data_IF_919703833665
#
_entry.id   IF_919703833665
#
_cell.length_a   1.000
_cell.length_b   1.000
_cell.length_c   1.000
_cell.angle_alpha   90.00
_cell.angle_beta   90.00
_cell.angle_gamma   90.00
#
_symmetry.space_group_name_H-M   'P 1'
#
loop_
_entity.id
_entity.type
_entity.pdbx_description
1 polymer ?
#
# COMPACT_ATOMS: atom_id res chain seq x y z
N UNK A 1 -32.75 -6.38 10.73
CA UNK A 1 -32.02 -5.94 9.59
C UNK A 1 -30.85 -5.31 9.97
N UNK A 2 -29.79 -5.97 8.78
CA UNK A 2 -28.29 -5.20 8.98
C UNK A 2 -28.42 -4.68 8.05
N UNK A 3 -27.61 -3.16 8.42
CA UNK A 3 -27.31 -1.79 7.83
C UNK A 3 -26.59 -2.44 6.76
N UNK A 4 -26.98 -2.13 5.39
CA UNK A 4 -26.21 -2.17 4.05
C UNK A 4 -25.37 -1.72 3.86
N UNK A 5 -24.50 -2.56 3.92
CA UNK A 5 -22.48 -1.73 3.84
C UNK A 5 -22.63 -0.65 3.04
N UNK A 6 -22.92 0.57 2.84
CA UNK A 6 -22.59 1.68 2.98
C UNK A 6 -21.25 2.07 1.56
N UNK A 7 -20.91 2.04 0.99
CA UNK A 7 -19.83 2.32 0.45
C UNK A 7 -19.39 3.46 1.45
N UNK A 8 -17.60 3.70 2.28
CA UNK A 8 -17.85 5.10 2.96
C UNK A 8 -17.99 6.01 2.12
N UNK A 9 -18.78 7.21 2.77
CA UNK A 9 -19.30 8.45 2.29
C UNK A 9 -18.29 9.38 2.31
N UNK A 10 -17.88 10.20 1.20
CA UNK A 10 -16.73 11.29 1.22
C UNK A 10 -16.44 11.87 2.58
N UNK A 11 -17.14 11.79 3.30
CA UNK A 11 -16.10 12.00 4.59
C UNK A 11 -15.31 10.76 5.47
N UNK A 12 -14.75 9.79 4.68
CA UNK A 12 -13.56 8.87 4.75
C UNK A 12 -13.02 9.03 4.26
N UNK A 13 -11.28 9.32 4.16
CA UNK A 13 -10.52 9.54 3.56
C UNK A 13 -9.27 8.60 3.64
N UNK A 14 -9.32 8.15 2.77
CA UNK A 14 -8.11 7.10 2.36
C UNK A 14 -6.39 7.54 2.49
N UNK A 15 -5.53 6.54 2.77
CA UNK A 15 -4.28 7.28 2.97
C UNK A 15 -3.39 8.43 2.04
N UNK A 16 -4.18 8.41 0.71
CA UNK A 16 -3.70 9.52 0.01
C UNK A 16 -4.51 10.49 0.18
N UNK A 17 -6.03 10.74 0.11
CA UNK A 17 -6.63 11.78 0.70
C UNK A 17 -6.12 12.87 1.58
N UNK A 18 -5.43 11.63 2.61
CA UNK A 18 -5.16 12.35 3.94
C UNK A 18 -3.57 12.85 3.89
N UNK A 19 -2.85 12.07 3.37
CA UNK A 19 -1.57 12.49 2.80
C UNK A 19 -1.82 14.20 1.67
N UNK A 20 -2.77 14.21 1.10
CA UNK A 20 -3.07 15.41 -0.17
C UNK A 20 -3.40 16.68 1.13
N UNK A 21 -3.85 16.41 2.28
CA UNK A 21 -4.66 17.39 3.36
C UNK A 21 -3.46 18.01 3.88
N UNK A 22 -2.51 17.03 3.97
CA UNK A 22 -0.87 17.66 4.85
C UNK A 22 -0.46 18.59 3.82
N UNK A 23 -0.83 19.09 2.71
CA UNK A 23 0.10 19.59 1.52
C UNK A 23 0.78 19.13 0.82
N UNK A 24 1.12 17.51 0.82
CA UNK A 24 2.00 16.92 -0.01
C UNK A 24 2.98 16.41 1.11
N UNK A 25 2.90 17.46 2.20
CA UNK A 25 4.15 17.10 3.18
C UNK A 25 4.51 16.10 3.96
N UNK A 26 3.76 14.85 3.89
CA UNK A 26 3.21 13.50 4.26
C UNK A 26 3.00 12.74 2.95
N UNK A 27 3.84 11.35 3.18
CA UNK A 27 3.18 10.30 2.07
C UNK A 27 1.85 9.71 2.31
N UNK A 28 1.61 8.53 1.68
CA UNK A 28 0.65 7.88 1.49
C UNK A 28 1.15 6.64 2.88
N UNK A 29 2.23 6.64 2.98
CA UNK A 29 3.29 5.32 3.62
C UNK A 29 3.04 5.91 4.79
N UNK A 30 3.69 7.09 4.86
CA UNK A 30 3.35 8.11 6.78
C UNK A 30 2.06 7.86 7.16
N UNK A 31 1.20 8.14 6.43
CA UNK A 31 -0.42 7.59 6.72
C UNK A 31 -0.98 6.22 7.56
N UNK A 32 -0.09 4.87 6.55
CA UNK A 32 -0.21 3.92 6.97
C UNK A 32 0.72 3.61 8.52
N UNK A 33 1.72 4.07 8.63
CA UNK A 33 2.74 4.12 9.59
C UNK A 33 1.54 4.89 11.29
N UNK A 34 0.83 5.79 10.94
CA UNK A 34 -0.12 6.69 11.77
C UNK A 34 -0.96 5.40 11.78
N UNK A 35 -1.93 4.89 10.94
CA UNK A 35 -2.93 3.55 11.35
C UNK A 35 -2.08 2.29 12.04
N UNK A 36 -0.70 2.08 11.97
CA UNK A 36 -0.67 0.96 12.33
C UNK A 36 -0.05 1.54 14.25
N UNK A 37 0.58 2.54 14.34
CA UNK A 37 0.73 3.18 15.60
C UNK A 37 -0.70 3.18 16.42
N UNK A 38 -1.79 3.48 15.80
CA UNK A 38 -2.82 2.87 16.64
C UNK A 38 -3.56 1.66 16.72
N UNK A 39 -3.33 0.59 15.84
CA UNK A 39 -3.85 -0.43 16.40
C UNK A 39 -2.54 -0.75 17.27
N UNK A 40 -1.37 -0.78 17.39
CA UNK A 40 -0.44 -1.01 18.37
C UNK A 40 -0.92 -0.17 19.44
N UNK A 41 -1.69 0.64 19.61
CA UNK A 41 -2.26 1.84 20.99
C UNK A 41 -1.07 2.53 21.16
N UNK A 42 -0.18 3.02 20.05
CA UNK A 42 0.85 3.65 20.97
C UNK A 42 0.74 5.20 20.25
N UNK A 43 0.87 6.01 21.22
CA UNK A 43 1.07 7.68 21.83
C UNK A 43 1.31 8.08 19.76
N UNK A 44 -0.04 9.04 19.67
CA UNK A 44 -0.07 9.55 18.54
C UNK A 44 -0.03 8.34 17.04
N UNK A 45 -0.76 7.48 17.41
CA UNK A 45 -1.76 6.76 16.14
C UNK A 45 -2.67 7.39 15.63
N UNK A 46 -3.10 7.53 14.53
CA UNK A 46 -4.64 7.85 13.84
C UNK A 46 -5.19 6.94 13.83
N UNK A 47 -6.74 7.19 14.29
CA UNK A 47 -7.79 6.17 14.37
C UNK A 47 -8.26 5.94 12.91
N UNK A 48 -8.53 4.44 12.57
CA UNK A 48 -9.06 4.10 11.41
C UNK A 48 -10.21 3.54 11.84
N UNK A 49 -10.78 3.18 10.79
CA UNK A 49 -11.81 1.80 10.60
C UNK A 49 -11.33 1.56 9.48
N UNK A 50 -11.99 0.11 9.48
CA UNK A 50 -11.57 -1.25 8.05
C UNK A 50 -13.06 -1.43 7.63
N UNK A 51 -12.98 -1.32 6.01
CA UNK A 51 -14.47 -1.28 5.05
C UNK A 51 -14.10 -1.90 4.46
N UNK A 52 -14.90 -3.45 4.74
CA UNK A 52 -14.62 -4.91 3.67
C UNK A 52 -15.19 -4.65 2.21
N UNK A 53 -15.79 -3.53 2.02
CA UNK A 53 -16.31 -3.83 0.96
C UNK A 53 -15.39 -2.71 0.32
N UNK A 54 -14.25 -2.33 -0.04
CA UNK A 54 -13.33 -1.57 -0.31
C UNK A 54 -12.17 -2.38 -1.13
N UNK A 55 -12.12 -3.83 -0.60
CA UNK A 55 -10.93 -4.52 -0.95
C UNK A 55 -9.82 -4.79 -0.22
N UNK A 56 -8.92 -5.79 0.06
CA UNK A 56 -7.56 -6.06 0.65
C UNK A 56 -6.82 -5.31 0.84
N UNK A 57 -6.59 -4.08 -0.61
CA UNK A 57 -5.56 -3.43 -0.84
C UNK A 57 -5.84 -1.94 0.18
N UNK A 58 -6.93 -1.53 0.33
CA UNK A 58 -7.53 -0.26 0.48
C UNK A 58 -8.63 -0.34 1.26
N UNK A 59 -8.68 -0.92 2.30
CA UNK A 59 -9.83 -1.03 3.37
C UNK A 59 -9.68 -0.07 4.17
N UNK A 60 -8.77 0.48 4.88
CA UNK A 60 -8.47 1.49 5.57
C UNK A 60 -8.98 2.53 5.48
N UNK A 61 -9.67 3.48 6.42
CA UNK A 61 -10.05 4.54 6.22
C UNK A 61 -10.20 5.66 7.42
N UNK A 62 -9.73 6.77 7.29
CA UNK A 62 -10.26 7.49 8.78
C UNK A 62 -11.08 8.60 8.21
N UNK A 63 -11.64 8.92 9.70
CA UNK A 63 -13.06 9.43 9.36
C UNK A 63 -12.17 11.21 9.30
N UNK A 64 -12.77 11.81 8.40
CA UNK A 64 -12.40 13.70 8.24
C UNK A 64 -12.06 14.47 9.54
N UNK A 65 -12.97 14.26 10.26
CA UNK A 65 -13.03 15.30 11.76
C UNK A 65 -11.89 14.83 12.24
N UNK A 66 -11.72 13.21 12.31
CA UNK A 66 -10.55 12.44 13.36
C UNK A 66 -9.76 12.98 12.70
N UNK A 67 -8.99 12.83 11.91
CA UNK A 67 -7.98 13.27 10.54
C UNK A 67 -7.75 14.82 10.84
N UNK A 68 -8.59 16.19 10.81
CA UNK A 68 -8.39 17.00 10.83
C UNK A 68 -8.11 17.41 12.60
N UNK A 69 -8.69 17.08 13.14
CA UNK A 69 -8.12 16.93 14.89
C UNK A 69 -6.67 16.73 15.09
N UNK A 70 -6.03 15.75 14.43
CA UNK A 70 -4.74 15.03 14.28
C UNK A 70 -4.01 15.33 13.96
N UNK A 71 -4.04 16.18 12.86
CA UNK A 71 -3.66 17.23 11.90
C UNK A 71 -2.86 18.56 12.93
N UNK A 72 -4.45 18.87 13.60
CA UNK A 72 -4.23 19.98 14.35
C UNK A 72 -3.48 19.79 15.85
N UNK A 73 -3.47 18.84 16.16
CA UNK A 73 -2.66 18.35 17.68
C UNK A 73 -1.68 18.19 17.16
N UNK A 74 -0.61 17.93 15.63
CA UNK A 74 0.33 17.92 15.45
C UNK A 74 0.85 18.93 15.03
N UNK A 75 0.36 20.29 14.71
CA UNK A 75 0.69 21.42 14.03
C UNK A 75 1.04 20.95 12.56
N UNK A 76 -0.14 20.42 11.88
CA UNK A 76 0.07 20.24 10.52
C UNK A 76 -1.27 21.75 10.32
N UNK A 77 -0.79 22.64 9.62
CA UNK A 77 -1.36 23.09 9.21
C UNK A 77 -2.68 22.75 8.02
N UNK A 78 -3.43 21.99 8.62
CA UNK A 78 -5.31 21.94 7.81
C UNK A 78 -5.37 22.77 6.88
N UNK A 79 -4.97 22.94 5.81
CA UNK A 79 -5.70 23.38 4.62
C UNK A 79 -7.43 22.75 4.33
N UNK A 80 -8.50 23.90 4.65
CA UNK A 80 -9.44 23.55 4.04
C UNK A 80 -9.41 23.56 2.58
N UNK A 81 -10.78 22.29 2.35
CA UNK A 81 -11.17 21.81 0.91
C UNK A 81 -11.62 23.47 0.13
N UNK A 82 -10.89 23.87 -0.55
CA UNK A 82 -10.99 24.79 -1.51
C UNK A 82 -11.78 23.86 -2.90
N UNK A 83 -12.93 23.48 -2.94
CA UNK A 83 -13.32 23.32 -4.21
C UNK A 83 -12.85 24.26 -5.48
N UNK A 84 -12.48 23.67 -6.60
CA UNK A 84 -12.03 24.42 -7.80
C UNK A 84 -11.81 25.75 -7.91
N UNK A 85 -10.41 25.98 -7.84
CA UNK A 85 -9.45 27.07 -8.54
C UNK A 85 -8.50 26.38 -9.15
N UNK A 86 -8.40 25.93 -10.09
CA UNK A 86 -6.93 26.48 -11.74
C UNK A 86 -6.89 28.01 -10.98
N UNK A 87 -5.96 28.05 -10.50
CA UNK A 87 -4.83 29.49 -10.64
C UNK A 87 -3.68 29.18 -9.81
N UNK A 88 -2.75 29.41 -10.60
CA UNK A 88 -0.92 29.48 -10.36
C UNK A 88 -1.09 30.78 -9.85
N UNK A 89 -0.51 31.14 -8.33
CA UNK A 89 0.20 32.05 -7.89
C UNK A 89 -0.69 32.61 -7.00
N UNK A 90 0.35 32.54 -5.30
CA UNK A 90 -0.94 32.66 -4.46
C UNK A 90 -0.15 32.99 -2.95
N UNK A 91 1.51 34.20 -3.24
CA UNK A 91 2.45 34.26 -2.31
C UNK A 91 1.39 34.90 -1.23
N UNK A 92 1.50 34.43 0.31
CA UNK A 92 0.91 35.49 0.78
C UNK A 92 1.53 34.84 2.62
N UNK A 93 2.77 34.90 2.52
CA UNK A 93 2.76 36.72 3.42
C UNK A 93 3.04 36.40 5.34
N UNK A 94 3.72 36.24 5.93
CA UNK A 94 4.20 36.74 6.57
C UNK A 94 6.16 36.35 6.76
N UNK A 95 7.09 37.81 6.24
CA UNK A 95 6.47 38.91 6.87
C UNK A 95 8.03 39.05 7.54
N UNK A 96 8.47 40.06 6.71
CA UNK A 96 9.89 41.20 7.38
C UNK A 96 10.59 41.49 6.15
N UNK A 97 10.66 43.18 5.89
CA UNK A 97 11.79 43.74 5.35
C UNK A 97 11.87 44.14 3.72
N UNK A 98 10.59 45.42 3.54
CA UNK A 98 11.09 46.84 2.90
C UNK A 98 11.78 46.43 1.79
N UNK A 99 10.58 46.38 0.46
CA UNK A 99 10.97 47.47 -0.69
C UNK A 99 9.99 47.23 -1.87
N UNK A 100 9.62 48.71 -1.79
CA UNK A 100 9.02 49.02 -2.68
C UNK A 100 9.63 48.72 -4.46
N UNK A 101 8.50 48.05 -5.41
CA UNK A 101 9.12 48.34 -6.66
C UNK A 101 7.90 47.27 -7.85
N UNK A 102 7.20 47.18 -8.96
CA UNK A 102 6.51 47.56 -9.07
C UNK A 102 6.36 45.97 -10.07
N UNK A 103 5.16 45.35 -10.13
CA UNK A 103 4.98 44.34 -10.80
C UNK A 103 5.07 43.81 -11.97
N UNK A 104 5.84 42.83 -12.38
CA UNK A 104 6.08 42.68 -14.20
C UNK A 104 6.44 41.76 -14.93
N UNK A 105 7.96 41.15 -14.34
CA UNK A 105 8.74 40.57 -14.77
C UNK A 105 9.73 39.53 -14.06
N UNK A 106 9.58 38.08 -13.68
CA UNK A 106 10.45 37.14 -13.43
C UNK A 106 11.54 36.96 -13.50
N UNK A 107 12.65 37.40 -12.45
CA UNK A 107 13.90 37.52 -12.69
C UNK A 107 14.36 36.01 -13.11
N UNK A 108 15.16 36.90 -14.32
CA UNK A 108 15.81 35.50 -14.80
C UNK A 108 16.45 34.67 -13.25
N UNK A 109 16.66 34.80 -12.60
CA UNK A 109 16.67 34.12 -11.17
C UNK A 109 16.10 33.12 -10.81
N UNK A 110 15.10 33.70 -10.96
CA UNK A 110 13.65 32.80 -9.97
C UNK A 110 13.42 31.91 -11.57
N UNK A 111 13.72 32.48 -12.77
CA UNK A 111 13.75 30.66 -13.40
C UNK A 111 14.40 30.01 -13.69
N UNK A 112 15.44 30.09 -13.39
CA UNK A 112 16.96 29.17 -12.97
C UNK A 112 16.37 28.48 -11.94
N UNK A 113 16.18 29.39 -10.99
CA UNK A 113 15.91 28.73 -9.65
C UNK A 113 14.78 27.70 -9.60
N UNK A 114 13.33 27.56 -10.40
CA UNK A 114 12.12 27.07 -10.92
C UNK A 114 12.79 25.83 -11.25
N UNK A 115 13.73 26.48 -12.43
CA UNK A 115 14.01 24.78 -13.16
C UNK A 115 14.87 23.60 -12.69
N UNK A 116 15.86 24.53 -11.77
CA UNK A 116 16.35 23.27 -11.07
C UNK A 116 15.70 22.60 -9.52
N UNK A 117 14.50 23.51 -9.04
CA UNK A 117 13.40 22.61 -8.69
C UNK A 117 12.43 21.66 -9.16
N UNK A 118 12.17 21.90 -10.33
CA UNK A 118 12.18 20.58 -11.32
C UNK A 118 12.73 19.98 -11.79
N UNK A 119 13.56 19.75 -11.92
CA UNK A 119 14.42 18.82 -12.43
C UNK A 119 14.53 17.73 -11.53
N UNK A 120 15.17 18.75 -9.92
CA UNK A 120 15.03 18.02 -8.78
C UNK A 120 13.63 16.80 -8.09
N UNK A 121 12.59 17.79 -8.64
CA UNK A 121 11.46 17.05 -8.37
C UNK A 121 11.04 15.59 -9.45
N UNK A 122 11.75 15.99 -11.02
CA UNK A 122 11.78 15.00 -11.79
C UNK A 122 12.57 13.82 -11.33
N UNK A 123 13.74 14.05 -11.10
CA UNK A 123 14.96 12.87 -10.51
C UNK A 123 14.23 12.29 -9.28
N UNK A 124 13.39 13.01 -8.18
CA UNK A 124 12.70 12.64 -7.09
C UNK A 124 11.95 11.22 -7.88
N UNK A 125 10.93 12.00 -8.41
CA UNK A 125 9.68 11.63 -9.21
C UNK A 125 10.14 9.62 -9.79
N UNK A 126 11.50 10.07 -10.59
CA UNK A 126 12.41 8.98 -11.48
C UNK A 126 12.88 7.88 -10.13
N UNK A 127 13.17 8.49 -8.92
CA UNK A 127 13.77 7.34 -8.12
C UNK A 127 11.82 7.00 -7.50
N UNK A 128 11.34 7.32 -7.45
CA UNK A 128 9.92 6.96 -6.79
C UNK A 128 9.82 5.86 -7.48
N UNK A 129 9.30 5.95 -9.21
CA UNK A 129 8.83 4.89 -9.86
C UNK A 129 9.95 3.68 -10.09
N UNK A 130 11.96 3.98 -10.15
CA UNK A 130 12.17 3.01 -9.92
C UNK A 130 11.98 2.37 -8.92
N UNK A 131 12.05 2.79 -7.22
CA UNK A 131 11.53 1.81 -6.13
C UNK A 131 10.00 1.19 -6.33
N UNK A 132 9.29 1.76 -6.85
CA UNK A 132 7.84 1.11 -6.82
C UNK A 132 8.28 -0.16 -8.16
N UNK A 133 8.81 0.23 -8.96
CA UNK A 133 9.03 -1.01 -10.14
C UNK A 133 9.82 -2.34 -9.35
N UNK A 134 11.03 -1.51 -8.67
CA UNK A 134 11.47 -2.86 -7.84
C UNK A 134 10.66 -3.64 -6.41
N UNK A 135 9.66 -2.91 -6.00
CA UNK A 135 8.83 -3.24 -5.08
C UNK A 135 7.95 -4.36 -5.95
N UNK A 136 7.45 -4.18 -6.79
CA UNK A 136 6.45 -4.97 -7.97
C UNK A 136 7.67 -5.89 -8.23
N UNK A 137 8.48 -5.96 -8.52
CA UNK A 137 9.64 -7.24 -8.99
C UNK A 137 9.90 -8.04 -8.02
N UNK A 138 10.09 -7.38 -6.56
CA UNK A 138 10.45 -8.80 -5.40
C UNK A 138 8.48 -9.32 -5.20
N UNK A 139 7.76 -8.51 -5.16
CA UNK A 139 6.56 -9.24 -5.19
C UNK A 139 5.88 -10.44 -6.32
N UNK A 140 6.81 -10.10 -7.28
CA UNK A 140 6.46 -11.19 -8.08
C UNK A 140 7.25 -12.35 -8.17
N UNK A 141 8.70 -12.08 -7.74
CA UNK A 141 9.60 -13.02 -7.11
C UNK A 141 8.87 -14.01 -6.12
N UNK A 142 8.56 -13.64 -5.05
CA UNK A 142 7.89 -13.87 -4.03
C UNK A 142 6.89 -15.56 -4.64
N UNK A 143 5.41 -14.73 -5.56
CA UNK A 143 5.04 -15.46 -5.28
C UNK A 143 5.24 -16.39 -6.71
N UNK A 144 6.21 -16.10 -7.40
CA UNK A 144 6.91 -17.44 -7.77
C UNK A 144 7.81 -18.57 -6.84
N UNK A 145 8.07 -18.05 -5.82
CA UNK A 145 8.94 -19.05 -4.82
C UNK A 145 7.46 -19.90 -4.09
N UNK A 146 6.43 -18.77 -4.18
CA UNK A 146 5.26 -19.59 -3.24
C UNK A 146 4.65 -20.79 -4.10
N UNK A 147 4.81 -20.49 -5.41
CA UNK A 147 3.83 -21.39 -6.42
C UNK A 147 5.20 -22.64 -6.55
N UNK A 148 6.55 -22.80 -6.25
CA UNK A 148 7.37 -23.57 -6.67
C UNK A 148 7.14 -24.57 -5.49
N UNK A 149 7.17 -23.72 -3.95
CA UNK A 149 6.80 -24.71 -2.82
C UNK A 149 5.52 -25.25 -2.58
N UNK A 150 4.37 -24.76 -3.57
CA UNK A 150 3.05 -25.73 -3.99
C UNK A 150 3.66 -26.94 -4.68
N UNK A 151 4.04 -26.35 -5.88
CA UNK A 151 4.18 -27.82 -6.44
C UNK A 151 5.18 -28.93 -5.69
N UNK A 152 6.25 -28.23 -5.70
CA UNK A 152 6.70 -29.07 -4.12
C UNK A 152 6.18 -30.10 -3.35
N UNK A 153 5.01 -29.55 -2.47
CA UNK A 153 4.33 -30.50 -1.92
C UNK A 153 3.05 -31.13 -3.15
N UNK A 154 2.75 -30.67 -3.78
CA UNK A 154 2.22 -32.02 -4.77
C UNK A 154 3.13 -33.07 -5.52
N UNK A 155 3.99 -32.75 -5.46
CA UNK A 155 4.97 -33.79 -6.06
C UNK A 155 5.36 -34.77 -4.95
N UNK A 156 5.19 -34.36 -3.86
CA UNK A 156 5.39 -34.89 -2.29
C UNK A 156 4.00 -36.01 -2.09
N UNK A 157 2.66 -35.50 -2.15
CA UNK A 157 1.65 -36.13 -2.20
C UNK A 157 1.50 -36.84 -3.03
N UNK A 158 2.14 -36.95 -4.80
CA UNK A 158 2.11 -37.84 -5.34
C UNK A 158 2.90 -39.38 -5.29
N UNK A 159 3.95 -39.23 -4.62
CA UNK A 159 4.78 -39.69 -4.06
C UNK A 159 3.97 -40.93 -3.16
N UNK A 160 3.72 -39.80 -2.37
CA UNK A 160 2.75 -40.51 -1.04
C UNK A 160 1.81 -41.67 -1.28
N UNK A 161 0.53 -40.79 -2.38
CA UNK A 161 -0.31 -42.14 -2.87
C UNK A 161 0.24 -43.20 -3.09
N UNK A 162 1.44 -42.80 -4.60
CA UNK A 162 1.82 -44.05 -4.93
C UNK A 162 2.43 -45.43 -3.98
N UNK A 163 2.60 -44.63 -3.27
CA UNK A 163 3.27 -46.00 -1.95
C UNK A 163 2.53 -46.29 -1.32
N UNK A 164 0.99 -45.81 -1.02
CA UNK A 164 -0.16 -46.07 -0.50
C UNK A 164 -0.77 -47.08 -1.44
N UNK A 165 -0.68 -47.24 -2.45
CA UNK A 165 -1.20 -47.92 -3.53
C UNK A 165 -0.50 -49.23 -4.09
N UNK A 166 0.88 -48.91 -3.60
CA UNK A 166 1.50 -50.17 -3.56
C UNK A 166 1.19 -50.88 -2.14
N UNK A 167 1.63 -50.70 -1.49
CA UNK A 167 1.00 -51.59 -0.22
C UNK A 167 -0.09 -52.07 -0.34
N UNK A 168 -1.06 -51.55 -0.51
CA UNK A 168 -2.58 -52.19 -0.80
C UNK A 168 -2.72 -53.13 -1.75
N UNK A 169 -1.80 -52.94 -2.80
CA UNK A 169 -1.89 -54.06 -4.00
C UNK A 169 -0.94 -55.13 -3.21
N UNK A 170 -0.04 -55.26 -2.79
CA UNK A 170 0.53 -56.07 -1.67
C UNK A 170 -0.25 -56.81 -0.67
N UNK A 171 -1.36 -56.36 -0.01
CA UNK A 171 -2.48 -56.55 0.35
C UNK A 171 -3.47 -57.23 -0.24
N UNK A 172 -3.80 -56.53 -1.15
CA UNK A 172 -5.21 -57.07 -1.86
C UNK A 172 -4.73 -58.49 -2.63
N UNK A 173 -3.66 -58.62 -3.00
CA UNK A 173 -2.82 -59.80 -4.02
C UNK A 173 -2.07 -60.59 -2.67
N UNK A 174 -2.71 -61.22 -1.71
CA UNK A 174 -1.53 -62.13 -0.77
C UNK A 174 -1.21 -63.37 -2.68
N UNK A 175 0.37 -63.28 -2.20
CA UNK A 175 1.37 -63.74 -3.51
C UNK A 175 0.73 -65.10 -3.05
N UNK A 176 0.11 -65.63 -4.34
CA UNK A 176 -0.43 -67.24 -3.40
C UNK A 176 0.96 -67.90 -3.73
N UNK A 177 1.23 -69.03 -2.91
CA UNK A 177 2.24 -69.72 -3.12
C UNK A 177 2.29 -70.31 -4.40
N UNK A 178 3.87 -70.76 -4.87
CA UNK A 178 4.44 -71.40 -6.10
C UNK A 178 3.34 -72.23 -6.03
N UNK A 179 2.69 -73.09 -7.36
CA UNK A 179 2.32 -74.46 -6.70
C UNK A 179 3.23 -75.29 -6.12
N UNK A 180 3.56 -76.11 -5.98
CA UNK A 180 4.93 -77.21 -5.31
C UNK A 180 4.01 -78.36 -6.18
N UNK A 181 4.75 -78.33 -6.89
CA UNK A 181 4.45 -79.28 -8.64
C UNK A 181 5.44 -80.26 -7.19
N UNK A 182 4.81 -81.17 -6.74
CA UNK A 182 4.73 -82.51 -6.41
C UNK A 182 4.92 -83.25 -7.36
N UNK A 183 6.04 -83.76 -8.20
CA UNK A 183 6.55 -85.04 -9.14
C UNK A 183 8.00 -85.77 -8.94
N UNK A 184 8.55 -86.42 -8.11
CA UNK A 184 7.81 -87.55 -8.36
C UNK A 184 8.10 -88.66 -9.77
#
# INVERSE_FOLDING_TARGET
MVPETAAPGPEWLDANAIAARTGGRRQPNTVRSWWDKWERQQEGGLAFEVFPSLGTKSNKRSHRDVVDAYLRRRNFAVRPPTEDSFDRGGRASSGDGSSDGPAGQPRLADVLDALISVKAAADAAMDAVIGEAEAAAQQAQAFAQQAHTRMQTYKKLRTMMHGYDMALSVLIHPSAPPPSDAAH
#
